data_IF_884644248509
#
_entry.id   IF_884644248509
#
_cell.length_a   1.000
_cell.length_b   1.000
_cell.length_c   1.000
_cell.angle_alpha   90.00
_cell.angle_beta   90.00
_cell.angle_gamma   90.00
#
_symmetry.space_group_name_H-M   'P 1'
#
loop_
_entity.id
_entity.type
_entity.pdbx_description
1 polymer ?
#
# COMPACT_ATOMS: atom_id res chain seq x y z
N UNK A 1 -3.77 17.04 0.98
CA UNK A 1 -4.59 16.72 -0.05
C UNK A 1 -4.45 15.57 -1.02
N UNK A 2 -5.42 14.41 -1.27
CA UNK A 2 -4.68 13.13 -2.35
C UNK A 2 -4.92 13.71 -3.74
N UNK A 3 -3.97 13.66 -4.49
CA UNK A 3 -3.97 13.60 -5.85
C UNK A 3 -3.51 12.42 -6.52
N UNK A 4 -3.96 12.40 -8.04
CA UNK A 4 -3.57 11.34 -9.12
C UNK A 4 -2.23 11.92 -9.73
N UNK A 5 -1.35 11.18 -9.52
CA UNK A 5 -0.38 11.68 -10.28
C UNK A 5 -0.03 11.17 -11.75
N UNK A 6 0.96 11.81 -12.32
CA UNK A 6 1.10 11.55 -14.00
C UNK A 6 1.94 10.97 -14.42
N UNK A 7 2.00 10.33 -15.34
CA UNK A 7 3.41 9.30 -15.74
C UNK A 7 5.18 10.11 -15.47
N UNK A 8 5.01 11.43 -15.72
CA UNK A 8 6.04 12.17 -15.02
C UNK A 8 6.46 12.37 -13.62
N UNK A 9 5.23 11.62 -12.78
CA UNK A 9 6.06 11.29 -11.52
C UNK A 9 6.52 10.34 -11.48
N UNK A 10 6.71 9.69 -12.06
CA UNK A 10 6.47 7.54 -11.70
C UNK A 10 8.12 7.35 -11.10
N UNK A 11 9.05 8.22 -11.22
CA UNK A 11 10.56 8.52 -10.92
C UNK A 11 10.56 8.63 -9.66
N UNK A 12 9.64 9.78 -9.19
CA UNK A 12 9.65 10.25 -7.73
C UNK A 12 8.70 8.79 -6.37
N UNK A 13 7.97 8.44 -7.71
CA UNK A 13 7.11 7.44 -6.68
C UNK A 13 8.22 5.99 -6.52
N UNK A 14 9.04 5.38 -7.73
CA UNK A 14 9.99 4.41 -7.70
C UNK A 14 11.12 5.02 -6.23
N UNK A 15 11.12 6.62 -6.28
CA UNK A 15 12.36 7.13 -5.02
C UNK A 15 11.77 7.27 -3.82
N UNK A 16 10.27 7.33 -3.61
CA UNK A 16 9.97 6.96 -2.69
C UNK A 16 9.58 5.62 -2.04
N UNK A 17 9.24 4.50 -3.19
CA UNK A 17 9.02 3.39 -3.15
C UNK A 17 10.45 2.63 -2.16
N UNK A 18 11.37 2.77 -3.21
CA UNK A 18 12.92 2.40 -2.75
C UNK A 18 13.58 2.82 -1.56
N UNK A 19 13.12 3.96 -1.14
CA UNK A 19 13.47 4.27 0.21
C UNK A 19 12.52 4.05 1.20
N UNK A 20 11.42 3.76 1.24
CA UNK A 20 11.04 3.37 2.01
C UNK A 20 11.28 1.14 1.85
N UNK A 21 11.22 0.66 0.97
CA UNK A 21 11.86 -0.79 0.95
C UNK A 21 13.28 -0.74 1.78
N UNK A 22 13.84 0.27 1.43
CA UNK A 22 15.90 0.06 2.20
C UNK A 22 15.26 0.56 3.54
N UNK A 23 14.05 1.39 4.14
CA UNK A 23 14.17 0.95 5.41
C UNK A 23 13.10 0.29 6.23
N UNK A 24 12.25 -0.99 5.47
CA UNK A 24 11.90 -1.33 6.50
C UNK A 24 12.10 -3.33 5.79
N UNK A 25 12.24 -3.00 4.30
CA UNK A 25 12.24 -4.62 3.84
C UNK A 25 13.38 -5.14 4.31
N UNK A 26 14.14 -5.39 5.33
CA UNK A 26 15.82 -5.78 5.48
C UNK A 26 15.68 -7.03 4.99
N UNK A 27 15.02 -8.18 4.85
CA UNK A 27 15.14 -9.34 4.47
C UNK A 27 15.62 -9.02 2.37
N UNK A 28 15.28 -8.13 1.69
CA UNK A 28 15.46 -8.06 0.27
C UNK A 28 17.00 -8.01 0.54
N UNK A 29 17.19 -8.27 -0.48
CA UNK A 29 18.68 -8.18 -1.21
C UNK A 29 18.79 -6.72 -1.93
N UNK A 30 19.97 -6.24 -2.09
CA UNK A 30 20.20 -5.13 -3.45
C UNK A 30 19.62 -5.71 -4.66
N UNK A 31 20.08 -6.81 -5.17
CA UNK A 31 19.31 -7.57 -6.29
C UNK A 31 18.11 -7.54 -7.00
N UNK A 32 17.27 -8.14 -5.46
CA UNK A 32 15.77 -7.77 -5.50
C UNK A 32 15.26 -6.57 -5.35
N UNK A 33 15.88 -5.67 -5.29
CA UNK A 33 15.46 -3.83 -5.24
C UNK A 33 15.57 -3.92 -6.71
N UNK A 34 16.95 -3.70 -7.01
CA UNK A 34 16.94 -3.76 -9.09
C UNK A 34 16.20 -4.87 -9.70
N UNK A 35 15.46 -5.88 -9.52
CA UNK A 35 14.94 -6.82 -10.32
C UNK A 35 13.16 -6.09 -10.11
N UNK A 36 12.94 -5.57 -9.08
CA UNK A 36 11.06 -5.34 -9.22
C UNK A 36 11.60 -3.96 -10.15
N UNK A 37 12.26 -3.54 -9.85
CA UNK A 37 12.46 -1.54 -10.26
C UNK A 37 11.40 -1.37 -11.32
N UNK A 38 12.32 -2.09 -12.54
CA UNK A 38 11.64 -1.81 -14.11
C UNK A 38 10.35 -2.67 -14.02
N UNK A 39 9.60 -3.35 -13.21
CA UNK A 39 8.57 -4.15 -13.14
C UNK A 39 7.64 -3.21 -12.22
N UNK A 40 7.90 -2.40 -11.68
CA UNK A 40 7.16 -1.33 -11.53
C UNK A 40 6.63 -0.51 -12.03
N UNK A 41 7.69 0.35 -12.71
CA UNK A 41 7.79 1.36 -13.07
C UNK A 41 7.23 0.84 -14.63
N UNK A 42 6.92 -0.17 -15.44
CA UNK A 42 6.54 -0.46 -16.36
C UNK A 42 5.23 -1.66 -16.59
N UNK A 43 4.78 -2.08 -15.33
CA UNK A 43 3.73 -2.76 -15.25
C UNK A 43 2.81 -2.48 -14.31
N UNK A 44 3.23 -2.51 -12.77
CA UNK A 44 2.67 -2.63 -12.02
C UNK A 44 1.72 -0.49 -11.08
N UNK A 45 2.70 0.14 -11.69
CA UNK A 45 2.36 1.25 -11.62
C UNK A 45 1.19 1.68 -13.00
N UNK A 46 0.80 0.85 -14.07
CA UNK A 46 0.02 0.79 -15.17
C UNK A 46 -1.08 0.07 -14.54
N UNK A 47 -0.48 -1.09 -13.66
CA UNK A 47 -1.91 -1.74 -13.61
C UNK A 47 -2.91 -1.26 -12.19
N UNK A 48 -2.51 -0.32 -11.59
CA UNK A 48 -3.20 0.29 -10.39
C UNK A 48 -3.97 1.88 -10.57
N UNK A 49 -4.77 1.77 -10.10
CA UNK A 49 -5.06 2.93 -9.90
C UNK A 49 -3.96 4.11 -8.74
N UNK A 50 -3.08 4.72 -9.30
CA UNK A 50 -2.34 5.72 -8.18
C UNK A 50 -2.71 7.00 -7.35
N UNK A 51 -2.65 7.11 -6.14
CA UNK A 51 -3.04 8.55 -5.26
C UNK A 51 -1.80 9.09 -4.59
N UNK A 52 -1.34 9.96 -4.27
CA UNK A 52 -0.33 10.64 -3.87
C UNK A 52 -0.88 11.62 -3.36
N UNK A 53 0.44 11.96 -1.96
CA UNK A 53 -0.11 13.11 -0.82
C UNK A 53 1.35 13.83 -0.82
N UNK A 54 1.24 15.03 -1.45
CA UNK A 54 2.99 15.90 -1.42
C UNK A 54 2.89 16.53 -0.14
N UNK A 55 3.69 17.01 0.52
CA UNK A 55 4.46 17.24 1.73
C UNK A 55 4.46 18.67 1.61
N UNK A 56 4.89 19.96 2.51
CA UNK A 56 4.74 21.68 2.44
C UNK A 56 5.89 21.62 1.34
N UNK A 57 6.88 20.91 0.76
CA UNK A 57 7.99 20.90 0.28
C UNK A 57 7.72 20.72 -0.83
N UNK A 58 6.31 20.17 -1.79
CA UNK A 58 6.15 19.93 -2.93
C UNK A 58 6.62 18.65 -3.34
N UNK A 59 6.85 17.86 -2.39
CA UNK A 59 7.95 16.42 -2.98
C UNK A 59 6.66 15.30 -2.71
N UNK A 60 6.48 14.09 -3.05
CA UNK A 60 5.53 13.11 -2.53
C UNK A 60 6.05 12.22 -1.51
N UNK A 61 5.19 12.62 -0.52
CA UNK A 61 5.59 12.23 0.91
C UNK A 61 5.02 10.48 0.85
N UNK A 62 4.08 10.30 0.24
CA UNK A 62 3.71 9.32 0.22
C UNK A 62 2.78 8.91 -0.54
N UNK A 63 2.34 7.54 -1.49
CA UNK A 63 1.58 7.17 -2.33
C UNK A 63 0.75 5.59 -1.99
N UNK A 64 -0.10 5.11 -3.01
CA UNK A 64 -0.83 4.57 -2.82
C UNK A 64 -1.42 3.83 -4.34
N UNK A 65 -1.52 2.14 -4.59
CA UNK A 65 -1.99 2.10 -5.77
C UNK A 65 -3.45 0.77 -5.05
N UNK A 66 -3.94 1.57 -6.14
CA UNK A 66 -5.37 0.36 -6.06
C UNK A 66 -5.63 -0.21 -6.82
N UNK A 67 -6.14 -1.67 -7.28
CA UNK A 67 -6.79 -2.43 -7.64
C UNK A 67 -8.44 -2.13 -7.42
N UNK A 68 -9.28 -3.04 -8.35
CA UNK A 68 -10.51 -2.69 -7.96
C UNK A 68 -11.20 -3.46 -6.39
N UNK A 69 -10.23 -4.33 -5.68
CA UNK A 69 -10.38 -4.64 -4.72
C UNK A 69 -9.43 -4.69 -3.55
N UNK A 70 -8.07 -4.47 -3.88
CA UNK A 70 -7.10 -4.52 -2.87
C UNK A 70 -6.48 -3.17 -3.08
N UNK A 71 -5.83 -2.93 -1.51
CA UNK A 71 -4.75 -1.73 -1.87
C UNK A 71 -3.14 -2.93 -2.00
N UNK A 72 -2.65 -2.21 -3.20
CA UNK A 72 -2.05 -3.36 -3.70
C UNK A 72 -0.27 -2.52 -3.35
N UNK A 73 -0.20 -1.31 -3.35
CA UNK A 73 1.11 -0.16 -2.93
C UNK A 73 0.57 0.80 -1.94
N UNK A 74 1.15 0.79 -0.70
CA UNK A 74 0.91 1.78 0.50
C UNK A 74 2.20 2.08 0.76
N UNK A 75 2.88 3.37 0.44
CA UNK A 75 4.41 3.60 0.99
C UNK A 75 4.79 5.00 1.62
N UNK A 76 5.34 5.22 2.49
CA UNK A 76 5.54 6.68 3.13
C UNK A 76 7.12 6.50 2.78
N UNK A 77 7.43 7.61 2.63
CA UNK A 77 8.72 8.29 2.78
C UNK A 77 9.15 7.64 3.83
N UNK A 78 10.48 7.93 4.01
CA UNK A 78 10.74 7.59 5.63
C UNK A 78 10.51 8.40 6.70
N UNK A 79 11.38 9.32 6.09
CA UNK A 79 11.38 10.97 6.66
C UNK A 79 10.03 11.08 6.64
N UNK A 80 8.59 11.09 6.36
CA UNK A 80 7.93 11.95 6.68
C UNK A 80 6.81 10.93 7.81
N UNK A 81 7.25 10.05 8.10
CA UNK A 81 6.83 8.93 8.98
C UNK A 81 6.05 9.51 9.77
N UNK A 82 4.99 9.07 10.51
CA UNK A 82 4.50 9.78 11.92
C UNK A 82 3.67 11.04 11.49
N UNK A 83 3.26 11.10 10.53
CA UNK A 83 2.58 12.52 10.06
C UNK A 83 1.11 12.16 9.57
N UNK A 84 0.88 11.24 9.61
CA UNK A 84 -0.39 10.25 9.51
C UNK A 84 -1.01 10.08 7.80
N UNK A 85 0.35 10.25 6.65
CA UNK A 85 0.31 10.13 5.32
C UNK A 85 -0.14 8.48 5.29
N UNK A 86 -0.22 7.93 5.43
CA UNK A 86 0.22 6.27 5.02
C UNK A 86 -1.62 5.97 6.11
N UNK A 87 -2.02 6.43 6.89
CA UNK A 87 -3.30 6.69 7.04
C UNK A 87 -4.29 7.49 6.62
N UNK A 88 -4.43 8.56 6.03
CA UNK A 88 -4.93 9.25 5.26
C UNK A 88 -5.24 8.48 3.85
N UNK A 89 -3.84 7.83 3.22
CA UNK A 89 -4.33 7.36 1.73
C UNK A 89 -5.12 5.96 2.40
N UNK A 90 -4.96 5.01 3.55
CA UNK A 90 -5.63 3.73 3.70
C UNK A 90 -7.25 4.44 4.24
N UNK A 91 -7.24 5.30 4.97
CA UNK A 91 -8.92 5.73 4.91
C UNK A 91 -9.62 6.58 3.58
N UNK A 92 -8.73 6.73 2.99
CA UNK A 92 -9.19 7.39 1.59
C UNK A 92 -9.35 5.86 0.78
N UNK A 93 -9.15 4.91 0.54
CA UNK A 93 -9.22 3.72 0.07
C UNK A 93 -10.47 2.69 0.91
N UNK A 94 -10.35 2.95 2.24
CA UNK A 94 -11.66 2.15 3.01
C UNK A 94 -12.77 2.55 2.55
N UNK A 95 -12.89 4.58 2.79
CA UNK A 95 -14.18 4.75 3.23
C UNK A 95 -14.37 5.70 1.45
N UNK A 96 -13.54 5.93 0.58
CA UNK A 96 -14.02 6.60 -0.67
C UNK A 96 -13.85 5.79 -1.61
N UNK A 97 -13.10 4.69 -1.70
CA UNK A 97 -13.12 3.63 -2.72
C UNK A 97 -13.28 2.04 -2.39
N UNK A 98 -14.13 2.36 -0.65
CA UNK A 98 -14.58 1.07 -0.61
C UNK A 98 -13.82 -0.57 -0.62
N UNK A 99 -12.69 0.13 -0.61
CA UNK A 99 -11.82 -0.91 -0.73
C UNK A 99 -10.94 -1.14 0.71
N UNK A 100 -11.06 -2.77 1.09
CA UNK A 100 -11.28 -3.56 2.61
C UNK A 100 -10.34 -4.79 2.72
N UNK A 101 -9.68 -4.62 1.32
CA UNK A 101 -8.19 -5.77 1.60
C UNK A 101 -7.10 -5.09 1.34
N UNK A 102 -5.80 -5.60 2.00
CA UNK A 102 -4.87 -5.18 1.58
C UNK A 102 -3.74 -6.73 1.58
N UNK A 103 -2.83 -6.45 0.23
CA UNK A 103 -1.61 -7.52 0.62
C UNK A 103 -0.79 -7.14 0.79
N UNK A 104 0.18 -7.85 2.03
CA UNK A 104 1.41 -7.01 2.76
C UNK A 104 2.37 -7.81 2.67
N UNK A 105 3.57 -8.13 2.43
CA UNK A 105 4.73 -8.96 2.92
C UNK A 105 4.64 -8.88 4.43
N UNK A 106 4.81 -10.68 4.67
CA UNK A 106 4.87 -11.07 6.07
C UNK A 106 6.26 -10.31 6.78
N UNK A 107 7.11 -10.40 6.01
CA UNK A 107 8.33 -10.33 6.90
C UNK A 107 8.79 -8.38 6.94
N UNK A 108 7.88 -7.89 6.77
CA UNK A 108 7.38 -6.16 6.91
C UNK A 108 6.61 -6.29 8.16
N UNK A 109 7.16 -5.98 9.43
CA UNK A 109 6.44 -6.25 10.68
C UNK A 109 5.74 -4.77 10.75
N UNK A 110 6.36 -4.03 10.20
CA UNK A 110 6.06 -2.49 10.70
C UNK A 110 4.62 -2.37 9.85
N UNK A 111 4.45 -2.65 8.48
CA UNK A 111 3.22 -2.61 7.45
C UNK A 111 2.25 -3.12 7.98
N UNK A 112 2.34 -4.88 9.08
CA UNK A 112 1.59 -5.79 9.22
C UNK A 112 1.14 -5.22 10.82
N UNK A 113 1.76 -4.32 11.33
CA UNK A 113 1.11 -3.51 12.89
C UNK A 113 -0.13 -2.97 12.13
N UNK A 114 0.86 -1.98 11.68
CA UNK A 114 -0.21 -0.47 10.83
C UNK A 114 -1.44 -1.32 10.48
N UNK A 115 -1.70 -2.21 9.36
CA UNK A 115 -3.15 -2.52 9.12
C UNK A 115 -3.51 -3.51 10.20
N UNK A 116 -2.47 -4.04 10.99
CA UNK A 116 -3.62 -4.85 12.23
C UNK A 116 -4.07 -4.09 13.41
N UNK A 117 -3.28 -2.65 13.42
CA UNK A 117 -3.94 -1.37 14.56
C UNK A 117 -5.28 -1.22 13.81
N UNK A 118 -5.11 -0.79 12.25
CA UNK A 118 -6.32 0.25 11.89
C UNK A 118 -7.66 -1.15 11.19
N UNK A 119 -7.49 -1.97 12.12
CA UNK A 119 -8.65 -2.91 12.42
C UNK A 119 -8.53 -4.38 11.33
N UNK A 120 -7.47 -4.97 10.30
CA UNK A 120 -7.13 -5.39 9.57
C UNK A 120 -7.17 -6.90 10.06
N UNK A 121 -7.68 -8.01 9.68
CA UNK A 121 -7.17 -9.26 9.96
C UNK A 121 -6.90 -10.29 8.67
N UNK A 122 -6.38 -11.48 9.24
CA UNK A 122 -5.34 -12.07 8.37
C UNK A 122 -6.63 -12.80 8.08
N UNK A 123 -5.99 -12.78 6.01
CA UNK A 123 -7.72 -13.83 6.02
C UNK A 123 -7.35 -15.03 4.83
N UNK A 124 -5.61 -15.02 4.83
CA UNK A 124 -4.86 -15.70 4.15
C UNK A 124 -3.37 -15.57 3.82
N UNK A 125 -2.88 -16.54 3.10
CA UNK A 125 -1.45 -16.49 3.24
C UNK A 125 -1.15 -17.36 2.30
N UNK A 126 0.33 -16.57 1.33
CA UNK A 126 1.14 -17.30 -0.10
C UNK A 126 2.17 -17.26 0.79
N UNK A 127 2.76 -18.06 0.33
CA UNK A 127 4.63 -18.46 0.90
C UNK A 127 5.76 -17.81 -0.05
N UNK A 128 4.58 -17.34 -1.48
CA UNK A 128 5.50 -16.66 -2.51
C UNK A 128 5.31 -15.53 -2.52
N UNK A 129 5.33 -14.24 -3.19
CA UNK A 129 5.25 -13.52 -3.72
C UNK A 129 5.05 -13.88 -5.33
N UNK A 130 4.31 -12.65 -6.13
CA UNK A 130 3.52 -12.99 -7.47
C UNK A 130 4.60 -13.58 -8.16
N UNK A 131 6.23 -13.17 -8.16
CA UNK A 131 7.26 -13.58 -8.97
C UNK A 131 7.75 -15.02 -8.77
N UNK A 132 6.89 -15.77 -7.35
CA UNK A 132 7.56 -16.91 -7.51
C UNK A 132 8.88 -16.85 -5.96
N UNK A 133 8.99 -15.78 -5.69
CA UNK A 133 10.33 -15.81 -4.59
C UNK A 133 9.74 -15.79 -3.23
N UNK A 134 10.28 -16.10 -2.63
CA UNK A 134 10.18 -16.58 -0.85
C UNK A 134 10.31 -15.46 -0.04
N UNK A 135 9.00 -14.63 -0.59
CA UNK A 135 8.50 -13.59 0.79
C UNK A 135 7.35 -13.64 0.74
N UNK A 136 6.83 -14.31 1.67
CA UNK A 136 5.29 -14.65 1.64
C UNK A 136 4.59 -13.52 2.25
N UNK A 137 3.22 -13.60 1.68
CA UNK A 137 2.27 -12.34 1.37
C UNK A 137 0.92 -12.81 2.23
N UNK A 138 0.86 -11.68 3.16
CA UNK A 138 -0.54 -11.87 4.04
C UNK A 138 -1.52 -11.78 3.16
N UNK A 139 -2.80 -12.11 2.88
CA UNK A 139 -3.88 -11.31 2.56
C UNK A 139 -4.14 -10.66 4.05
N UNK A 140 -4.98 -9.45 4.09
CA UNK A 140 -5.62 -9.18 5.15
C UNK A 140 -6.89 -8.21 4.70
N UNK A 141 -7.96 -8.35 5.52
CA UNK A 141 -9.05 -7.81 5.45
C UNK A 141 -9.57 -7.08 6.33
N UNK A 142 -10.35 -6.13 6.65
CA UNK A 142 -11.27 -5.82 7.47
C UNK A 142 -12.60 -6.37 7.60
N UNK A 143 -13.27 -6.72 8.56
CA UNK A 143 -14.09 -7.18 8.82
C UNK A 143 -15.77 -5.93 8.12
N UNK A 144 -16.46 -6.80 7.52
CA UNK A 144 -17.32 -6.13 6.91
C UNK A 144 -18.46 -6.66 8.07
N UNK A 145 -19.11 -5.33 8.69
CA UNK A 145 -20.49 -5.23 9.80
C UNK A 145 -21.39 -5.64 8.56
N UNK A 146 -22.07 -6.51 8.00
CA UNK A 146 -23.32 -6.86 7.33
C UNK A 146 -24.28 -6.41 7.59
N UNK A 147 -24.57 -6.90 9.82
CA UNK A 147 -25.86 -6.34 10.00
C UNK A 147 -25.79 -4.57 10.57
N UNK A 148 -25.02 -3.69 10.61
CA UNK A 148 -25.09 -2.49 10.66
C UNK A 148 -25.41 -2.04 9.63
N UNK A 149 -25.38 -2.32 8.43
CA UNK A 149 -25.60 -1.85 7.26
C UNK A 149 -27.18 -2.06 6.96
N UNK A 150 -27.62 -3.51 7.22
CA UNK A 150 -28.63 -3.89 6.90
C UNK A 150 -29.98 -3.07 8.04
N UNK A 151 -29.66 -2.89 9.29
CA UNK A 151 -30.11 -2.11 10.16
C UNK A 151 -30.39 -1.04 9.19
N UNK A 152 -29.34 0.14 9.04
CA UNK A 152 -29.48 1.18 8.60
C UNK A 152 -30.45 1.29 6.88
N UNK A 153 -30.52 0.05 6.36
CA UNK A 153 -31.58 0.24 5.70
C UNK A 153 -32.90 0.19 5.73
N UNK A 154 -32.99 -0.29 6.95
CA UNK A 154 -34.52 -0.90 7.34
C UNK A 154 -34.99 0.52 8.33
N UNK A 155 -34.05 1.31 8.46
CA UNK A 155 -34.65 2.53 8.76
C UNK A 155 -34.90 3.86 8.02
#
# INVERSE_FOLDING_TARGET
MILRPTPQDYDELLTVREASVRSTHHFLAEKDIQFYKPLIREQYFLAVELYIIRNEKEEIAAFMGLSDELIEMLFVRPDQQGKGYGKRLMEYAVHQKHIHKVDVNEQNGQACRFYQHMGFQVAGRDETDPMGKPFPILHLQLPTPPQITQIEHRL
#
